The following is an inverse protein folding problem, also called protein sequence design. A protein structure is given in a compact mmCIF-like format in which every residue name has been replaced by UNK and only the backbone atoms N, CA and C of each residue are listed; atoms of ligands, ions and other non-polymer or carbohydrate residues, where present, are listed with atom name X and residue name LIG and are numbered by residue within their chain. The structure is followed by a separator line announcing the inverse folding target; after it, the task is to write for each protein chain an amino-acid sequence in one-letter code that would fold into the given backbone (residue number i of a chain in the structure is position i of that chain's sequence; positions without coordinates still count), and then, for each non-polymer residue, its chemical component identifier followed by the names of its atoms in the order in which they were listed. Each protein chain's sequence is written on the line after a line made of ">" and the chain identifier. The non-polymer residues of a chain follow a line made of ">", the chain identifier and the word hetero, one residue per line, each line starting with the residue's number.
data_IF_348601466270
#
_entry.id   IF_348601466270
#
_cell.length_a   1.000
_cell.length_b   1.000
_cell.length_c   1.000
_cell.angle_alpha   90.00
_cell.angle_beta   90.00
_cell.angle_gamma   90.00
#
_symmetry.space_group_name_H-M   'P 1'
#
loop_
_entity.id
_entity.type
_entity.pdbx_description
1 polymer ?
#
# COMPACT_ATOMS: atom_id res chain seq x y z
N UNK A 1 2.97 44.87 -28.82
CA UNK A 1 3.62 44.24 -28.08
C UNK A 1 2.98 43.98 -26.28
N UNK A 2 2.22 43.66 -26.14
CA UNK A 2 2.05 43.20 -25.29
C UNK A 2 2.46 42.14 -24.42
N UNK A 3 3.43 43.02 -22.97
CA UNK A 3 4.18 41.98 -22.17
C UNK A 3 2.52 41.24 -21.17
N UNK A 4 2.07 40.42 -21.16
CA UNK A 4 1.51 39.36 -20.02
C UNK A 4 1.89 39.85 -18.64
N UNK A 5 1.41 40.33 -17.87
CA UNK A 5 1.80 40.25 -16.65
C UNK A 5 1.55 38.65 -16.14
N UNK A 6 1.91 37.95 -15.20
CA UNK A 6 1.66 36.68 -14.93
C UNK A 6 0.50 36.99 -13.76
N UNK A 7 -0.44 36.78 -13.94
CA UNK A 7 -1.76 36.38 -12.68
C UNK A 7 -1.47 36.24 -11.41
N UNK A 8 -1.18 36.85 -10.48
CA UNK A 8 -1.57 36.63 -8.81
C UNK A 8 -1.55 35.16 -8.58
N UNK A 9 -2.52 34.65 -9.48
CA UNK A 9 -3.12 32.99 -8.97
C UNK A 9 -1.62 32.13 -8.98
N UNK A 10 -1.08 32.32 -10.77
CA UNK A 10 -0.24 31.72 -10.59
C UNK A 10 1.03 31.08 -9.89
N UNK A 11 1.86 32.16 -9.04
CA UNK A 11 2.32 32.78 -8.02
C UNK A 11 2.08 31.90 -6.67
N UNK A 12 0.61 32.09 -6.40
CA UNK A 12 0.35 31.66 -5.30
C UNK A 12 -0.27 30.17 -5.17
N UNK A 13 -0.36 29.56 -6.97
CA UNK A 13 -0.37 28.40 -6.71
C UNK A 13 1.09 27.42 -6.55
N UNK A 14 2.03 28.19 -7.47
CA UNK A 14 3.43 27.85 -7.08
C UNK A 14 4.18 27.66 -5.53
N UNK A 15 3.44 28.68 -4.91
CA UNK A 15 4.16 28.57 -3.80
C UNK A 15 3.29 27.55 -2.96
N UNK A 16 2.03 27.42 -2.96
CA UNK A 16 1.11 26.85 -2.54
C UNK A 16 1.67 24.89 -2.48
N UNK A 17 2.06 25.38 -3.83
CA UNK A 17 2.73 23.71 -4.41
C UNK A 17 4.23 23.62 -3.57
N UNK A 18 5.09 24.49 -3.23
CA UNK A 18 6.31 24.18 -2.60
C UNK A 18 6.40 24.23 -0.92
N UNK A 19 5.22 25.04 -0.65
CA UNK A 19 4.78 24.90 0.58
C UNK A 19 4.04 23.19 1.29
N UNK A 20 3.46 22.85 0.45
CA UNK A 20 3.14 21.65 0.55
C UNK A 20 4.16 20.20 0.00
N UNK A 21 5.11 20.80 -0.81
CA UNK A 21 6.19 19.72 -0.62
C UNK A 21 7.12 19.89 0.05
N UNK A 22 7.33 21.04 1.04
CA UNK A 22 8.13 21.29 1.72
C UNK A 22 7.89 21.29 3.44
N UNK A 23 6.73 20.86 3.16
CA UNK A 23 5.73 20.00 4.70
C UNK A 23 6.18 18.59 4.58
N UNK A 24 5.93 18.09 3.18
CA UNK A 24 5.41 17.07 3.25
C UNK A 24 6.81 15.75 3.68
N UNK A 25 6.27 14.33 3.87
CA UNK A 25 7.74 13.37 4.41
C UNK A 25 8.72 13.30 4.03
N UNK A 26 8.41 13.97 2.45
CA UNK A 26 9.54 13.64 1.35
C UNK A 26 10.76 15.00 1.54
N UNK A 27 10.37 15.82 1.95
CA UNK A 27 11.32 16.98 2.79
C UNK A 27 11.93 16.64 3.79
N UNK A 28 11.57 15.61 4.58
CA UNK A 28 12.17 15.21 5.75
C UNK A 28 13.32 14.13 5.32
N UNK A 29 12.67 12.89 3.99
CA UNK A 29 13.49 12.58 3.35
C UNK A 29 15.15 13.17 3.27
N UNK A 30 14.49 14.00 2.46
CA UNK A 30 15.88 14.97 1.30
C UNK A 30 16.48 15.38 2.77
N UNK A 31 16.04 16.22 3.61
CA UNK A 31 16.84 16.63 4.99
C UNK A 31 17.85 15.26 5.53
N UNK A 32 17.16 14.35 5.76
CA UNK A 32 18.11 12.98 6.17
C UNK A 32 18.91 12.77 5.53
N UNK A 33 18.31 11.97 4.04
CA UNK A 33 19.46 12.01 3.31
C UNK A 33 20.77 12.72 2.54
N UNK A 34 20.45 14.23 3.20
CA UNK A 34 21.71 15.37 3.01
C UNK A 34 22.33 15.31 4.27
N UNK A 35 22.15 15.22 5.62
CA UNK A 35 22.77 14.99 6.76
C UNK A 35 23.45 13.82 6.69
N UNK A 36 22.80 12.14 6.15
CA UNK A 36 23.49 11.75 6.00
C UNK A 36 25.11 11.03 5.13
N UNK A 37 24.40 11.99 4.13
CA UNK A 37 25.46 12.25 2.88
C UNK A 37 26.69 12.62 3.59
N UNK A 38 26.42 13.54 3.73
CA UNK A 38 27.62 14.92 4.67
C UNK A 38 28.51 13.96 6.09
N UNK A 39 27.54 13.52 6.66
CA UNK A 39 27.79 12.89 7.75
C UNK A 39 29.00 10.93 7.35
N UNK A 40 28.60 10.51 6.25
CA UNK A 40 29.43 9.19 5.71
C UNK A 40 30.24 9.96 4.63
N UNK A 41 30.60 11.38 4.23
CA UNK A 41 31.38 11.95 3.72
C UNK A 41 32.79 12.45 4.41
N UNK A 42 32.11 12.85 5.63
CA UNK A 42 32.68 13.26 7.05
C UNK A 42 34.26 12.24 7.43
N UNK A 43 33.06 10.78 7.71
CA UNK A 43 33.31 9.48 8.60
C UNK A 43 34.52 8.99 7.41
N UNK A 44 34.59 8.88 6.39
CA UNK A 44 35.21 8.44 5.30
C UNK A 44 36.43 8.61 5.14
N UNK A 45 36.86 10.15 5.37
CA UNK A 45 38.09 10.72 4.97
C UNK A 45 38.96 10.63 6.10
N UNK A 46 38.66 9.71 7.08
CA UNK A 46 39.53 9.49 8.28
C UNK A 46 39.52 7.85 8.22
N UNK A 47 38.91 7.17 7.44
CA UNK A 47 39.35 5.92 7.28
C UNK A 47 40.78 5.80 6.95
N UNK A 48 41.44 4.83 7.88
CA UNK A 48 42.81 4.34 7.50
C UNK A 48 43.25 3.57 6.27
N UNK A 49 44.24 3.51 5.38
CA UNK A 49 44.73 2.10 4.54
C UNK A 49 44.04 2.57 3.39
N UNK A 50 43.83 1.60 2.59
CA UNK A 50 43.29 1.19 1.06
C UNK A 50 42.06 2.11 0.80
N UNK A 51 41.49 2.16 1.67
CA UNK A 51 40.17 2.30 2.24
C UNK A 51 39.66 4.41 1.80
N UNK A 52 41.03 5.14 2.33
CA UNK A 52 41.03 6.19 1.95
C UNK A 52 41.12 7.02 0.53
N UNK A 53 41.69 5.99 -0.28
CA UNK A 53 41.76 5.88 -2.03
C UNK A 53 40.19 6.29 -2.30
N UNK A 54 39.30 5.76 -1.75
CA UNK A 54 37.48 5.53 -2.05
C UNK A 54 36.56 6.03 -1.44
N UNK A 55 36.70 7.20 -0.64
CA UNK A 55 35.75 7.91 0.31
C UNK A 55 34.42 8.38 0.29
N UNK A 56 34.55 8.35 -1.82
CA UNK A 56 33.29 8.56 -2.26
C UNK A 56 32.16 7.49 -2.47
N UNK A 57 32.57 6.44 -1.90
CA UNK A 57 31.52 5.06 -1.77
C UNK A 57 30.77 5.23 -0.63
N UNK A 58 31.06 5.97 0.83
CA UNK A 58 30.31 5.91 1.46
C UNK A 58 29.09 6.84 1.84
N UNK A 59 28.95 8.33 0.83
CA UNK A 59 27.65 8.85 0.40
C UNK A 59 27.21 8.10 -0.20
N UNK A 60 27.71 6.91 -1.54
CA UNK A 60 26.99 6.30 -1.97
C UNK A 60 25.77 4.96 -1.35
N UNK A 61 26.47 4.53 -0.24
CA UNK A 61 26.00 3.71 0.53
C UNK A 61 24.63 4.48 1.68
N UNK A 62 25.31 5.48 2.13
CA UNK A 62 24.34 6.53 3.01
C UNK A 62 23.20 7.12 2.30
N UNK A 63 23.27 7.30 1.06
CA UNK A 63 22.12 7.69 0.18
C UNK A 63 21.08 6.45 -0.62
N UNK A 64 22.22 5.16 -0.53
CA UNK A 64 21.14 3.85 -1.18
C UNK A 64 20.43 3.23 -0.36
N UNK A 65 20.91 3.62 1.03
CA UNK A 65 20.20 3.12 2.63
C UNK A 65 19.00 4.04 3.12
N UNK A 66 18.97 5.08 2.44
CA UNK A 66 17.70 5.90 3.22
C UNK A 66 16.29 5.82 2.31
N UNK A 67 15.55 5.00 3.26
CA UNK A 67 14.08 4.93 3.07
C UNK A 67 12.94 5.75 4.17
N UNK A 68 11.78 5.72 3.75
CA UNK A 68 11.39 6.12 4.74
C UNK A 68 11.49 5.89 6.11
N UNK A 69 11.51 4.54 6.65
CA UNK A 69 11.05 3.70 7.57
C UNK A 69 12.95 3.02 8.02
N UNK A 70 12.71 2.89 9.04
CA UNK A 70 14.35 2.50 9.64
C UNK A 70 14.43 1.00 8.97
N UNK A 71 13.14 0.33 9.43
CA UNK A 71 13.52 -1.10 8.68
C UNK A 71 13.55 -1.25 7.20
N UNK A 72 13.28 -0.55 6.09
CA UNK A 72 12.83 -0.35 4.90
C UNK A 72 14.70 0.22 4.27
N UNK A 73 15.07 1.06 5.42
CA UNK A 73 16.55 1.50 5.32
C UNK A 73 17.63 0.33 5.39
N UNK A 74 17.71 -0.50 6.45
CA UNK A 74 18.02 -1.55 6.76
C UNK A 74 17.97 -2.23 6.20
N UNK A 75 16.68 -2.86 5.60
CA UNK A 75 16.81 -4.61 4.55
C UNK A 75 16.97 -3.34 3.74
N UNK A 76 17.21 -2.62 2.74
CA UNK A 76 18.04 -1.91 1.43
C UNK A 76 19.25 -2.02 1.94
N UNK A 77 19.52 -1.50 2.82
CA UNK A 77 21.25 -1.26 2.99
C UNK A 77 21.98 -2.52 3.18
N UNK A 78 21.13 -3.54 3.69
CA UNK A 78 21.81 -4.96 3.78
C UNK A 78 21.49 -5.22 2.37
N UNK A 79 20.73 -5.24 1.46
CA UNK A 79 20.43 -6.03 0.35
C UNK A 79 21.17 -5.37 -0.67
N UNK A 80 21.20 -4.01 -0.79
CA UNK A 80 22.60 -3.55 -1.50
C UNK A 80 23.83 -3.63 -1.10
N UNK A 81 24.81 -4.29 0.07
CA UNK A 81 25.84 -4.88 0.08
C UNK A 81 26.19 -6.39 -0.06
N UNK A 82 24.63 -7.06 -0.08
CA UNK A 82 24.70 -8.25 -0.16
C UNK A 82 24.86 -8.62 -2.15
N UNK A 83 24.35 -7.36 -2.88
CA UNK A 83 24.16 -7.26 -4.29
C UNK A 83 25.69 -6.83 -4.86
N UNK A 84 25.89 -5.82 -3.88
CA UNK A 84 27.40 -5.68 -4.24
C UNK A 84 28.63 -6.60 -4.11
N UNK A 85 28.73 -7.02 -2.54
CA UNK A 85 29.73 -7.76 -2.54
C UNK A 85 29.41 -9.58 -3.59
N UNK A 86 28.24 -9.54 -4.17
CA UNK A 86 28.15 -11.18 -4.51
C UNK A 86 28.97 -10.31 -6.13
N UNK A 87 28.64 -9.39 -6.81
CA UNK A 87 29.16 -8.67 -8.21
C UNK A 87 30.66 -8.46 -8.18
N UNK A 88 31.08 -7.84 -6.66
CA UNK A 88 32.73 -8.16 -6.10
C UNK A 88 33.44 -9.16 -6.72
N UNK A 89 32.29 -10.32 -6.14
CA UNK A 89 32.71 -11.75 -6.00
C UNK A 89 32.52 -12.36 -7.28
N UNK A 90 31.82 -11.83 -8.12
CA UNK A 90 32.01 -12.59 -9.69
C UNK A 90 32.77 -11.81 -10.50
N UNK A 91 33.25 -10.48 -10.38
CA UNK A 91 34.41 -9.53 -10.85
C UNK A 91 35.78 -10.68 -10.51
N UNK A 92 36.20 -10.69 -8.89
CA UNK A 92 37.25 -11.47 -8.40
C UNK A 92 37.36 -12.75 -9.34
N UNK A 93 36.41 -13.34 -9.30
CA UNK A 93 36.07 -14.99 -9.58
C UNK A 93 36.87 -14.70 -11.05
N UNK A 94 36.41 -13.97 -12.50
CA UNK A 94 36.73 -13.58 -13.35
C UNK A 94 38.63 -13.30 -13.82
N UNK A 95 39.42 -12.46 -12.88
CA UNK A 95 40.08 -12.04 -12.89
C UNK A 95 41.04 -13.24 -12.29
N UNK A 96 40.82 -14.35 -12.15
CA UNK A 96 41.42 -15.73 -11.66
C UNK A 96 41.88 -16.16 -13.10
N UNK A 97 40.85 -16.05 -14.35
CA UNK A 97 40.97 -16.94 -15.02
C UNK A 97 41.60 -16.15 -16.60
N UNK A 98 41.13 -14.67 -16.70
CA UNK A 98 41.54 -14.10 -17.72
C UNK A 98 41.27 -12.59 -17.89
N UNK A 99 42.04 -11.53 -18.25
CA UNK A 99 42.27 -10.38 -17.90
C UNK A 99 41.26 -9.26 -18.57
N UNK A 100 41.01 -8.29 -18.05
CA UNK A 100 39.62 -7.31 -18.46
C UNK A 100 39.90 -6.89 -19.46
N UNK A 101 38.78 -7.56 -20.44
CA UNK A 101 38.60 -7.06 -22.36
C UNK A 101 36.90 -7.22 -22.16
N UNK A 102 37.06 -6.94 -23.74
CA UNK A 102 35.47 -6.83 -24.33
C UNK A 102 34.59 -7.55 -23.63
N UNK A 103 34.84 -9.49 -24.22
CA UNK A 103 34.84 -10.21 -23.96
C UNK A 103 34.05 -10.33 -22.45
N UNK A 104 35.28 -10.80 -21.61
CA UNK A 104 35.56 -10.68 -20.21
C UNK A 104 34.13 -10.04 -19.41
N UNK A 105 34.34 -9.17 -19.58
CA UNK A 105 33.58 -7.66 -18.89
C UNK A 105 31.78 -7.77 -19.64
N UNK A 106 31.51 -8.49 -20.55
CA UNK A 106 30.59 -8.49 -21.01
C UNK A 106 29.69 -9.87 -21.22
N UNK A 107 30.87 -11.05 -20.53
CA UNK A 107 30.33 -11.95 -19.77
C UNK A 107 30.05 -12.44 -18.49
N UNK A 108 30.70 -11.12 -18.14
CA UNK A 108 30.37 -10.88 -16.55
C UNK A 108 29.65 -10.10 -15.66
N UNK A 109 28.96 -8.90 -16.83
CA UNK A 109 28.01 -8.40 -16.99
C UNK A 109 26.89 -9.27 -17.20
N UNK A 110 26.86 -9.94 -18.21
CA UNK A 110 25.60 -10.99 -18.67
C UNK A 110 25.23 -11.82 -17.19
N UNK A 111 26.47 -12.51 -16.65
CA UNK A 111 25.96 -13.77 -15.72
C UNK A 111 25.68 -12.60 -14.48
N UNK A 112 25.88 -11.74 -14.05
CA UNK A 112 25.46 -10.65 -13.26
C UNK A 112 24.00 -10.57 -13.59
N UNK A 113 23.19 -10.47 -14.47
CA UNK A 113 22.24 -9.80 -14.64
C UNK A 113 21.11 -10.97 -14.50
N UNK A 114 22.17 -12.18 -15.09
CA UNK A 114 21.11 -13.39 -14.81
C UNK A 114 21.01 -13.68 -12.79
N UNK A 115 22.17 -13.39 -12.54
CA UNK A 115 22.50 -13.11 -11.32
C UNK A 115 21.02 -11.83 -10.24
N UNK A 116 20.67 -11.07 -11.10
CA UNK A 116 19.70 -10.02 -10.70
C UNK A 116 17.84 -10.52 -10.58
N UNK A 117 17.95 -11.40 -11.64
CA UNK A 117 16.91 -12.22 -11.29
C UNK A 117 16.51 -13.40 -10.17
N UNK A 118 17.07 -13.02 -9.21
CA UNK A 118 16.56 -13.86 -7.55
C UNK A 118 15.94 -12.98 -7.19
N UNK A 119 14.90 -13.41 -6.83
CA UNK A 119 13.58 -12.46 -5.87
C UNK A 119 14.64 -12.13 -4.14
N UNK A 120 15.48 -13.16 -4.01
CA UNK A 120 15.89 -12.14 -2.28
C UNK A 120 16.67 -11.77 -2.31
N UNK A 121 17.71 -10.69 -3.65
CA UNK A 121 18.13 -9.82 -3.32
C UNK A 121 17.53 -7.95 -3.82
N UNK A 122 16.09 -8.57 -3.80
CA UNK A 122 15.35 -6.80 -3.74
C UNK A 122 16.11 -5.94 -4.07
N UNK A 123 16.33 -4.81 -3.42
CA UNK A 123 17.01 -3.20 -3.94
C UNK A 123 18.52 -3.87 -4.12
N UNK A 124 19.42 -4.75 -3.85
CA UNK A 124 20.21 -5.28 -4.38
C UNK A 124 20.53 -6.14 -5.72
N UNK A 125 19.37 -6.31 -6.42
CA UNK A 125 19.62 -6.55 -7.42
C UNK A 125 20.27 -5.45 -8.93
N UNK A 126 20.44 -4.82 -8.45
CA UNK A 126 20.68 -3.35 -9.65
C UNK A 126 22.18 -3.35 -9.13
N UNK A 127 22.83 -3.63 -7.96
CA UNK A 127 24.53 -3.51 -7.56
C UNK A 127 24.85 -4.87 -7.89
N UNK A 128 24.34 -6.10 -8.11
CA UNK A 128 25.21 -7.12 -8.75
C UNK A 128 26.29 -6.48 -9.81
N UNK A 129 25.25 -6.00 -11.30
CA UNK A 129 26.34 -6.00 -12.47
C UNK A 129 26.90 -4.51 -12.20
N UNK A 130 26.15 -3.74 -11.43
CA UNK A 130 27.29 -3.00 -11.44
C UNK A 130 28.64 -2.68 -10.74
N UNK A 131 28.51 -2.98 -9.39
CA UNK A 131 29.44 -3.83 -8.85
C UNK A 131 30.44 -4.40 -9.60
N UNK A 132 30.19 -6.06 -10.34
CA UNK A 132 31.01 -6.44 -11.23
C UNK A 132 31.72 -5.80 -12.09
N UNK A 133 31.16 -4.88 -12.61
CA UNK A 133 31.54 -3.63 -13.84
C UNK A 133 32.71 -2.78 -13.70
N UNK A 134 32.32 -1.91 -11.93
CA UNK A 134 33.11 -1.78 -11.49
C UNK A 134 34.54 -1.66 -10.89
N UNK A 135 34.26 -2.89 -10.53
CA UNK A 135 35.63 -3.93 -10.11
C UNK A 135 36.63 -4.66 -11.79
N UNK A 136 35.69 -4.70 -12.35
CA UNK A 136 36.64 -4.84 -13.34
C UNK A 136 37.32 -3.68 -14.51
N UNK A 137 36.56 -2.19 -14.30
CA UNK A 137 36.67 -1.47 -15.24
C UNK A 137 37.93 -0.46 -14.61
N UNK A 138 37.15 -0.22 -13.09
CA UNK A 138 38.40 0.64 -12.15
C UNK A 138 39.02 0.17 -11.22
N UNK A 139 39.19 -1.03 -10.70
CA UNK A 139 40.07 -2.02 -9.87
C UNK A 139 40.72 -2.50 -10.77
N UNK A 140 40.75 -3.15 -11.99
CA UNK A 140 42.22 -3.15 -13.26
C UNK A 140 43.06 -4.18 -12.77
N UNK A 141 44.17 -3.98 -12.16
CA UNK A 141 45.55 -4.88 -11.62
C UNK A 141 45.34 -4.53 -10.32
N UNK A 142 44.63 -4.02 -9.60
CA UNK A 142 44.67 -3.46 -8.49
C UNK A 142 43.32 -3.94 -7.61
N UNK A 143 42.93 -5.19 -7.62
CA UNK A 143 41.54 -5.55 -7.85
C UNK A 143 41.00 -5.51 -6.24
N UNK A 144 41.73 -6.35 -5.63
CA UNK A 144 41.55 -6.29 -4.36
C UNK A 144 41.81 -4.91 -3.20
N UNK A 145 42.67 -4.39 -3.47
CA UNK A 145 42.39 -2.81 -2.83
C UNK A 145 41.28 -2.13 -3.30
N UNK A 146 40.79 -2.28 -4.40
CA UNK A 146 39.73 -1.04 -4.97
C UNK A 146 38.68 -2.35 -4.81
N UNK A 147 38.49 -3.36 -4.51
CA UNK A 147 37.36 -3.98 -4.13
C UNK A 147 36.68 -3.98 -2.47
N UNK A 148 38.16 -4.07 -1.50
CA UNK A 148 38.17 -3.83 -0.18
C UNK A 148 37.80 -2.61 0.11
N UNK A 149 37.94 -1.33 -0.55
CA UNK A 149 37.75 -0.08 -0.62
C UNK A 149 36.23 -0.20 -0.70
N UNK A 150 35.54 -0.36 -2.09
CA UNK A 150 34.51 -0.35 -2.00
C UNK A 150 33.07 -1.10 -1.07
N UNK A 151 33.65 -2.13 -0.59
CA UNK A 151 32.95 -2.87 0.29
C UNK A 151 32.74 -1.72 1.34
N UNK A 152 33.83 -1.90 2.20
CA UNK A 152 34.19 -0.97 3.10
C UNK A 152 33.54 0.56 3.01
N UNK A 153 33.80 1.16 2.64
CA UNK A 153 33.25 2.42 2.01
C UNK A 153 31.77 2.17 2.10
N UNK A 154 31.13 2.18 1.31
CA UNK A 154 29.64 1.52 1.07
C UNK A 154 28.96 1.03 2.75
N UNK A 155 29.82 0.19 3.08
CA UNK A 155 29.24 -0.72 4.55
C UNK A 155 29.14 0.78 5.34
N UNK A 156 30.27 1.55 6.06
CA UNK A 156 29.98 2.78 6.43
C UNK A 156 28.97 3.63 5.90
N UNK A 157 29.11 3.94 5.04
CA UNK A 157 28.20 4.62 4.19
C UNK A 157 26.67 3.97 4.98
N UNK A 158 26.44 3.11 4.52
CA UNK A 158 24.92 2.07 4.92
C UNK A 158 24.55 2.39 6.49
N UNK A 159 25.86 2.09 7.34
CA UNK A 159 25.94 2.47 9.04
C UNK A 159 25.26 4.08 9.45
N UNK A 160 25.98 4.76 8.80
CA UNK A 160 25.80 6.42 8.38
C UNK A 160 24.45 6.80 8.13
N UNK A 161 23.58 6.09 6.86
CA UNK A 161 22.70 6.43 6.57
C UNK A 161 21.43 5.81 8.04
N UNK A 162 21.50 4.41 8.21
CA UNK A 162 21.19 3.73 9.38
C UNK A 162 20.90 4.64 10.75
N UNK A 163 22.51 4.65 11.13
CA UNK A 163 22.12 6.06 12.65
C UNK A 163 21.40 7.26 12.26
N UNK A 164 21.50 7.62 10.79
CA UNK A 164 20.83 9.42 11.20
C UNK A 164 18.93 9.18 10.98
N UNK A 165 18.75 7.85 10.27
CA UNK A 165 17.38 7.57 10.42
C UNK A 165 16.51 6.90 11.55
N UNK A 166 17.70 6.79 11.83
CA UNK A 166 17.27 5.95 13.93
C UNK A 166 17.24 7.50 14.78
N UNK A 167 18.00 8.03 14.24
CA UNK A 167 18.29 9.31 15.13
C UNK A 167 17.11 10.27 14.80
N UNK A 168 17.37 10.45 14.06
CA UNK A 168 15.87 11.38 13.19
C UNK A 168 14.27 10.32 13.01
N UNK A 169 14.43 9.99 14.06
CA UNK A 169 12.73 8.98 14.37
C UNK A 169 11.75 9.45 12.98
N UNK A 170 11.52 8.33 12.42
CA UNK A 170 10.66 8.65 11.69
C UNK A 170 9.31 8.92 12.36
N UNK A 171 8.46 9.81 12.43
CA UNK A 171 6.88 9.72 12.78
C UNK A 171 6.24 8.46 12.46
N UNK A 172 5.25 8.05 13.87
CA UNK A 172 4.17 6.96 14.06
C UNK A 172 3.41 7.17 12.81
N UNK A 173 3.01 6.87 12.00
CA UNK A 173 2.08 6.97 10.68
C UNK A 173 0.68 6.40 11.10
N UNK A 174 0.46 5.89 12.48
CA UNK A 174 -0.68 4.99 12.76
C UNK A 174 -1.83 6.04 12.55
N UNK A 175 -2.40 7.21 13.19
CA UNK A 175 -3.12 8.38 12.61
C UNK A 175 -3.31 8.43 11.51
N UNK A 176 -2.54 8.09 10.12
CA UNK A 176 -2.87 8.34 8.85
C UNK A 176 -3.14 6.45 8.36
N UNK A 177 -3.43 5.69 8.81
CA UNK A 177 -3.78 4.29 8.70
C UNK A 177 -5.26 4.07 9.27
N UNK A 178 -5.39 4.87 10.81
CA UNK A 178 -6.82 4.78 11.08
C UNK A 178 -7.80 5.69 10.31
N UNK A 179 -7.33 7.26 10.05
CA UNK A 179 -8.42 7.97 9.13
C UNK A 179 -8.12 7.59 7.56
N UNK A 180 -7.45 6.20 7.17
CA UNK A 180 -7.66 6.09 5.55
C UNK A 180 -8.76 4.52 6.11
N UNK A 181 -8.63 4.09 7.17
CA UNK A 181 -9.68 3.06 7.48
C UNK A 181 -10.75 3.33 7.55
N UNK A 182 -11.08 4.48 8.65
CA UNK A 182 -12.49 5.11 8.50
C UNK A 182 -12.90 5.87 7.82
N UNK A 183 -11.93 6.33 6.73
CA UNK A 183 -12.60 6.92 5.48
C UNK A 183 -13.03 5.64 4.30
N UNK A 184 -12.72 4.86 4.03
CA UNK A 184 -13.03 3.69 3.71
C UNK A 184 -14.23 2.85 4.06
N UNK A 185 -14.42 2.87 5.82
CA UNK A 185 -15.72 2.08 5.88
C UNK A 185 -16.73 3.28 5.90
N UNK A 186 -16.62 4.30 6.09
CA UNK A 186 -17.27 5.46 5.56
C UNK A 186 -17.64 5.47 3.94
N UNK A 187 -16.92 5.08 3.12
CA UNK A 187 -17.25 5.34 2.29
C UNK A 187 -18.52 4.30 1.48
N UNK A 188 -17.65 2.64 1.81
CA UNK A 188 -18.61 1.90 2.15
C UNK A 188 -20.22 1.96 2.33
N UNK A 189 -20.37 2.93 3.53
CA UNK A 189 -21.44 2.43 3.72
C UNK A 189 -22.44 3.98 3.14
N UNK A 190 -21.90 4.79 2.98
CA UNK A 190 -22.05 5.95 1.66
C UNK A 190 -22.47 5.15 0.70
N UNK A 191 -22.00 3.80 -0.05
CA UNK A 191 -22.29 3.61 -1.06
C UNK A 191 -23.26 2.33 -1.10
N UNK A 192 -23.55 1.87 0.09
CA UNK A 192 -24.61 0.85 0.13
C UNK A 192 -26.17 2.16 0.57
N UNK A 193 -25.94 3.00 0.77
CA UNK A 193 -27.07 3.69 0.96
C UNK A 193 -27.11 4.57 0.40
N UNK A 194 -26.78 4.58 -0.72
CA UNK A 194 -26.52 5.22 -2.26
C UNK A 194 -27.77 4.38 -3.08
N UNK A 195 -27.33 2.98 -2.75
CA UNK A 195 -28.01 2.24 -3.68
C UNK A 195 -29.19 1.71 -3.13
N UNK A 196 -29.60 1.68 -1.84
CA UNK A 196 -30.53 1.68 -0.98
C UNK A 196 -32.00 2.99 -1.65
N UNK A 197 -31.10 4.28 -1.88
CA UNK A 197 -31.60 5.40 -2.20
C UNK A 197 -32.18 5.21 -3.68
N UNK A 198 -31.45 4.65 -4.26
CA UNK A 198 -31.39 4.30 -5.88
C UNK A 198 -32.88 3.80 -5.87
N UNK A 199 -33.44 2.50 -4.98
CA UNK A 199 -33.99 1.36 -5.26
C UNK A 199 -35.42 1.93 -4.75
N UNK A 200 -35.15 2.90 -4.05
CA UNK A 200 -36.73 3.61 -3.85
C UNK A 200 -37.32 4.79 -4.59
N UNK A 201 -36.24 5.54 -4.82
CA UNK A 201 -36.57 7.21 -5.46
C UNK A 201 -36.20 6.80 -7.03
N UNK A 202 -35.48 6.81 -7.71
CA UNK A 202 -34.85 6.51 -8.96
C UNK A 202 -34.07 5.47 -9.49
N UNK A 203 -35.04 4.42 -9.27
CA UNK A 203 -35.25 2.88 -9.90
C UNK A 203 -35.45 2.50 -11.49
N UNK A 204 -34.04 2.24 -12.55
CA UNK A 204 -32.97 2.20 -12.09
C UNK A 204 -32.00 3.30 -12.92
N UNK A 205 -30.88 3.17 -12.06
CA UNK A 205 -30.35 4.72 -11.94
C UNK A 205 -28.91 4.45 -13.19
N UNK A 206 -28.22 5.78 -13.72
CA UNK A 206 -27.40 5.97 -14.90
C UNK A 206 -26.53 4.89 -14.29
N UNK A 207 -25.96 4.42 -15.65
CA UNK A 207 -24.42 3.10 -15.22
C UNK A 207 -23.26 4.00 -14.87
N UNK A 208 -23.50 5.08 -15.33
CA UNK A 208 -21.88 5.94 -15.17
C UNK A 208 -21.64 6.21 -13.59
N UNK A 209 -22.87 6.48 -13.34
CA UNK A 209 -22.91 6.70 -11.65
C UNK A 209 -21.68 5.46 -10.60
N UNK A 210 -22.25 4.17 -11.07
CA UNK A 210 -21.91 3.06 -10.47
C UNK A 210 -20.52 2.24 -10.86
N UNK A 211 -20.12 2.80 -12.46
CA UNK A 211 -18.62 2.51 -12.54
C UNK A 211 -18.12 3.49 -11.40
N UNK A 212 -18.09 4.80 -11.78
CA UNK A 212 -17.41 5.49 -11.07
C UNK A 212 -16.79 5.41 -9.68
N UNK A 213 -17.97 4.67 -8.94
CA UNK A 213 -17.55 3.95 -7.26
C UNK A 213 -17.38 2.83 -7.24
N UNK A 214 -17.32 2.03 -8.37
CA UNK A 214 -16.36 0.90 -7.93
C UNK A 214 -14.62 1.07 -8.27
N UNK A 215 -14.84 2.39 -9.02
CA UNK A 215 -13.18 2.82 -9.57
C UNK A 215 -12.60 3.44 -7.94
N UNK A 216 -13.20 4.37 -7.48
CA UNK A 216 -13.08 4.93 -6.08
C UNK A 216 -12.62 3.98 -5.52
N UNK A 217 -13.78 3.04 -4.66
CA UNK A 217 -13.48 2.00 -4.06
C UNK A 217 -12.33 0.90 -4.00
N UNK A 218 -11.80 0.81 -5.22
CA UNK A 218 -10.72 0.13 -5.52
C UNK A 218 -9.32 1.15 -5.36
N UNK A 219 -9.21 1.68 -6.00
CA UNK A 219 -8.12 2.86 -5.10
C UNK A 219 -8.50 2.85 -3.68
N UNK A 220 -9.29 3.35 -3.32
CA UNK A 220 -9.74 3.49 -1.38
C UNK A 220 -8.96 2.60 -1.60
N UNK A 221 -9.68 1.24 -1.32
CA UNK A 221 -9.04 0.02 -1.04
C UNK A 221 -6.98 -0.63 -0.65
N UNK A 222 -6.74 -0.03 -2.45
CA UNK A 222 -5.62 -0.05 -2.04
C UNK A 222 -4.50 1.30 -1.04
N UNK A 223 -5.17 2.08 -1.25
CA UNK A 223 -4.41 3.50 -0.22
C UNK A 223 -4.74 2.74 1.38
N UNK A 224 -5.73 2.47 1.65
CA UNK A 224 -5.55 2.05 2.97
C UNK A 224 -4.73 0.82 3.02
N UNK A 225 -4.45 -0.41 2.25
CA UNK A 225 -3.46 -1.45 2.48
C UNK A 225 -2.01 -1.21 2.56
N UNK A 226 -1.62 -0.13 1.68
CA UNK A 226 -0.38 0.67 1.75
C UNK A 226 -0.24 1.10 3.07
N UNK A 227 -1.66 2.29 3.76
CA UNK A 227 -1.17 3.18 4.40
C UNK A 227 -0.76 1.96 6.15
N UNK A 228 -1.47 0.83 6.41
CA UNK A 228 -1.31 -0.04 7.05
C UNK A 228 -0.01 -0.68 6.85
N UNK A 229 0.79 -1.21 5.90
CA UNK A 229 1.83 -1.82 5.71
C UNK A 229 2.80 -0.56 6.35
N UNK A 230 3.12 0.26 5.59
CA UNK A 230 3.74 1.87 6.12
C UNK A 230 3.65 1.28 7.27
N UNK A 231 2.64 1.55 8.11
CA UNK A 231 3.01 1.94 9.49
C UNK A 231 3.15 0.47 10.42
N UNK A 232 3.17 -0.48 9.91
CA UNK A 232 3.55 -1.96 10.44
C UNK A 232 4.74 -2.04 10.12
N UNK A 233 5.64 -1.50 8.95
CA UNK A 233 7.27 -1.30 8.82
C UNK A 233 7.78 0.13 9.27
N UNK A 234 6.97 1.34 9.42
CA UNK A 234 7.55 2.09 10.45
C UNK A 234 7.80 0.90 11.90
N UNK A 235 7.26 0.93 12.54
CA UNK A 235 7.31 0.31 13.70
C UNK A 235 8.51 -0.52 14.10
N UNK A 236 8.56 -1.42 12.96
CA UNK A 236 9.48 -2.50 13.14
C UNK A 236 11.15 -1.78 12.95
N UNK A 237 11.83 -2.20 14.29
CA UNK A 237 13.49 -1.38 14.78
C UNK A 237 13.15 0.05 15.16
N UNK A 238 11.69 0.95 15.45
CA UNK A 238 11.73 1.94 15.46
C UNK A 238 11.62 2.37 17.35
N UNK A 239 12.30 2.82 18.19
CA UNK A 239 12.86 2.70 19.18
C UNK A 239 11.55 3.57 19.88
N UNK A 240 10.83 4.44 19.33
CA UNK A 240 9.76 5.23 19.56
C UNK A 240 8.09 3.93 19.95
N UNK A 241 8.19 2.97 19.16
CA UNK A 241 7.57 2.08 18.87
C UNK A 241 7.30 0.95 20.21
N UNK A 242 8.48 1.12 21.22
CA UNK A 242 8.26 0.38 22.44
C UNK A 242 7.36 1.22 23.67
N UNK A 243 7.75 2.44 23.29
CA UNK A 243 6.71 3.57 23.89
C UNK A 243 5.16 3.47 23.86
N UNK A 244 4.96 3.32 22.50
CA UNK A 244 3.64 3.38 22.03
C UNK A 244 2.98 2.02 21.36
N UNK A 245 2.60 1.13 22.34
CA UNK A 245 2.47 -0.08 21.96
C UNK A 245 0.99 -0.29 21.00
N UNK A 246 0.77 -0.40 20.54
CA UNK A 246 -0.36 -0.14 19.14
C UNK A 246 -0.73 -1.90 19.12
N UNK A 247 -1.87 -1.99 18.49
CA UNK A 247 -2.64 -3.85 18.59
C UNK A 247 -2.62 -3.66 16.97
N UNK A 248 -1.63 -3.43 16.49
CA UNK A 248 -1.43 -3.34 14.35
C UNK A 248 -2.36 -4.80 13.89
N UNK A 249 -2.34 -5.77 15.03
CA UNK A 249 -3.22 -7.22 14.65
C UNK A 249 -4.67 -6.96 14.19
N UNK A 250 -5.13 -5.94 15.24
CA UNK A 250 -6.33 -5.17 14.92
C UNK A 250 -6.90 -4.64 13.70
N UNK A 251 -6.00 -3.47 13.61
CA UNK A 251 -5.80 -2.92 12.23
C UNK A 251 -5.94 -3.71 10.66
N UNK A 252 -4.85 -5.01 10.92
CA UNK A 252 -4.59 -5.79 9.85
C UNK A 252 -5.96 -6.78 9.89
N UNK A 253 -7.17 -6.85 10.90
CA UNK A 253 -8.62 -7.73 10.74
C UNK A 253 -9.15 -6.78 10.25
N UNK A 254 -9.32 -5.47 10.78
CA UNK A 254 -10.12 -4.65 10.12
C UNK A 254 -9.91 -4.24 8.76
N UNK A 255 -8.71 -4.34 8.31
CA UNK A 255 -8.78 -4.20 6.85
C UNK A 255 -9.29 -5.05 6.19
N UNK A 256 -8.98 -6.47 6.56
CA UNK A 256 -9.60 -7.72 5.91
C UNK A 256 -10.95 -7.97 5.92
N UNK A 257 -11.53 -7.76 6.80
CA UNK A 257 -13.46 -7.08 7.19
C UNK A 257 -13.06 -6.03 6.48
N UNK A 258 -12.87 -5.14 5.97
CA UNK A 258 -13.38 -3.95 5.06
C UNK A 258 -13.03 -4.61 3.69
N UNK A 259 -11.82 -5.31 3.18
CA UNK A 259 -11.20 -5.71 1.99
C UNK A 259 -12.80 -6.48 1.58
N UNK A 260 -13.23 -7.90 2.50
CA UNK A 260 -13.92 -8.58 2.48
C UNK A 260 -15.46 -7.92 1.82
N UNK A 261 -15.76 -7.16 2.71
CA UNK A 261 -16.88 -5.78 2.40
C UNK A 261 -16.74 -5.24 1.37
N UNK A 262 -15.97 -4.80 0.75
CA UNK A 262 -15.78 -4.00 -0.49
C UNK A 262 -16.17 -5.26 -1.64
N UNK A 263 -15.57 -6.26 -1.72
CA UNK A 263 -16.07 -7.30 -2.85
C UNK A 263 -17.32 -7.60 -2.57
N UNK A 264 -18.14 -7.94 -1.55
CA UNK A 264 -19.78 -7.89 -1.67
C UNK A 264 -20.03 -6.51 -1.96
N UNK A 265 -19.93 -5.41 -1.65
CA UNK A 265 -20.47 -4.13 -2.15
C UNK A 265 -20.02 -4.14 -3.79
N UNK A 266 -19.19 -4.77 -4.12
CA UNK A 266 -18.70 -4.29 -5.56
C UNK A 266 -20.19 -5.19 -6.37
N UNK A 267 -20.27 -6.71 -5.61
CA UNK A 267 -20.94 -8.10 -6.03
C UNK A 267 -22.79 -7.26 -6.18
N UNK A 268 -22.77 -6.60 -5.06
CA UNK A 268 -24.30 -5.72 -5.07
C UNK A 268 -24.48 -4.91 -6.29
N UNK A 269 -22.92 -4.07 -6.31
CA UNK A 269 -23.16 -2.83 -7.52
C UNK A 269 -23.74 -4.11 -9.03
N UNK A 270 -22.40 -4.77 -9.13
CA UNK A 270 -22.87 -5.45 -10.35
C UNK A 270 -24.10 -6.30 -10.79
N UNK A 271 -24.69 -7.22 -9.97
CA UNK A 271 -25.50 -7.55 -9.94
C UNK A 271 -26.92 -6.35 -10.12
N UNK A 272 -27.08 -5.37 -9.19
CA UNK A 272 -28.35 -4.25 -9.25
C UNK A 272 -27.75 -3.56 -10.90
N UNK A 273 -26.56 -3.59 -11.14
CA UNK A 273 -25.94 -3.05 -12.41
C UNK A 273 -26.90 -3.66 -13.49
N UNK A 274 -26.86 -4.95 -13.63
CA UNK A 274 -26.89 -6.29 -14.46
C UNK A 274 -28.27 -6.13 -14.60
N UNK A 275 -29.18 -5.76 -13.37
CA UNK A 275 -30.67 -5.48 -13.79
C UNK A 275 -31.43 -4.03 -14.53
N UNK A 276 -30.61 -3.23 -13.88
CA UNK A 276 -30.61 -1.76 -14.86
C UNK A 276 -30.33 -1.79 -16.03
N UNK A 277 -29.34 -2.56 -16.91
CA UNK A 277 -29.35 -2.65 -18.28
C UNK A 277 -29.88 -3.34 -19.01
N UNK A 278 -31.18 -3.39 -18.62
CA UNK A 278 -31.84 -4.49 -19.44
C UNK A 278 -31.93 -5.37 -20.74
N UNK A 279 -31.31 -6.52 -20.69
CA UNK A 279 -31.12 -7.27 -21.86
C UNK A 279 -30.76 -7.70 -22.39
N UNK A 280 -29.23 -7.64 -22.34
CA UNK A 280 -28.25 -8.22 -22.93
C UNK A 280 -27.60 -9.62 -22.35
N UNK A 281 -28.32 -9.86 -22.09
CA UNK A 281 -28.23 -11.48 -21.56
C UNK A 281 -29.43 -12.11 -21.36
N UNK A 282 -29.61 -13.71 -21.90
CA UNK A 282 -30.81 -14.28 -22.12
C UNK A 282 -31.41 -14.66 -20.90
N UNK A 283 -31.50 -14.61 -19.68
CA UNK A 283 -31.91 -14.62 -18.31
C UNK A 283 -32.66 -13.56 -18.19
N UNK A 284 -34.41 -13.43 -17.30
CA UNK A 284 -34.85 -12.53 -17.12
C UNK A 284 -34.15 -12.09 -15.79
N UNK A 285 -33.15 -11.39 -15.36
CA UNK A 285 -32.60 -10.63 -14.42
C UNK A 285 -33.54 -9.68 -13.80
N UNK A 286 -34.74 -9.50 -13.84
CA UNK A 286 -35.79 -8.20 -13.49
C UNK A 286 -35.95 -8.12 -12.35
N UNK A 287 -35.84 -7.21 -11.31
CA UNK A 287 -35.89 -7.46 -9.65
C UNK A 287 -37.58 -6.47 -9.54
N UNK A 288 -38.36 -7.71 -8.83
CA UNK A 288 -39.70 -7.27 -8.73
C UNK A 288 -40.09 -6.17 -7.93
N UNK A 289 -40.65 -5.50 -8.16
CA UNK A 289 -41.06 -4.01 -7.87
C UNK A 289 -41.75 -4.11 -6.46
N UNK A 290 -41.94 -5.43 -5.95
CA UNK A 290 -42.52 -5.90 -4.31
C UNK A 290 -41.15 -6.09 -3.69
N UNK A 291 -40.22 -6.44 -4.61
CA UNK A 291 -38.82 -6.49 -3.45
C UNK A 291 -37.57 -5.49 -3.45
N UNK A 292 -37.72 -4.23 -3.92
CA UNK A 292 -37.19 -3.21 -4.54
C UNK A 292 -36.93 -2.47 -2.86
N UNK A 293 -38.00 -2.71 -1.67
CA UNK A 293 -38.52 -2.22 -0.43
C UNK A 293 -37.35 -3.21 0.32
N UNK A 294 -37.64 -4.02 0.18
CA UNK A 294 -36.52 -5.40 1.42
C UNK A 294 -35.47 -5.19 0.51
N UNK A 295 -34.95 -4.95 -0.73
CA UNK A 295 -33.60 -5.03 -0.85
C UNK A 295 -32.88 -3.45 -0.33
N UNK A 296 -33.85 -2.34 -0.58
CA UNK A 296 -33.36 -1.12 0.00
C UNK A 296 -33.10 -1.49 1.51
N UNK A 297 -34.05 -1.67 2.30
CA UNK A 297 -33.70 -2.03 3.94
C UNK A 297 -32.55 -3.13 3.95
N UNK A 298 -32.57 -3.51 3.80
CA UNK A 298 -31.18 -4.80 3.99
C UNK A 298 -30.07 -3.97 3.46
N UNK A 299 -29.61 -3.31 2.58
CA UNK A 299 -28.77 -2.73 2.07
C UNK A 299 -28.73 -1.15 3.32
N UNK A 300 -29.48 -0.81 3.68
CA UNK A 300 -29.18 0.39 4.60
C UNK A 300 -29.56 0.23 6.04
N UNK A 301 -29.36 -1.49 6.41
CA UNK A 301 -29.14 -1.79 7.56
C UNK A 301 -27.70 -2.15 7.80
N UNK A 302 -27.06 -2.60 6.50
CA UNK A 302 -25.85 -2.85 6.44
C UNK A 302 -24.89 -1.97 6.59
N UNK A 303 -25.37 -0.64 5.50
CA UNK A 303 -25.04 0.91 5.85
C UNK A 303 -24.47 1.04 7.35
N UNK A 304 -25.97 0.94 8.16
CA UNK A 304 -25.63 1.71 9.36
C UNK A 304 -25.42 0.65 10.31
N UNK A 305 -25.30 -0.58 10.06
CA UNK A 305 -23.74 -1.38 10.65
C UNK A 305 -22.19 -0.85 10.86
N UNK A 306 -22.08 -0.36 9.28
CA UNK A 306 -20.44 0.36 9.24
C UNK A 306 -20.76 1.93 10.03
N UNK A 307 -21.60 1.98 9.74
CA UNK A 307 -21.72 3.56 10.80
C UNK A 307 -21.53 3.28 12.10
N UNK A 308 -22.00 2.31 12.81
CA UNK A 308 -22.31 2.17 14.32
C UNK A 308 -20.58 1.61 14.67
N UNK A 309 -19.64 0.65 13.43
CA UNK A 309 -18.71 0.17 13.31
C UNK A 309 -17.11 1.55 13.37
N UNK A 310 -18.16 2.42 13.01
CA UNK A 310 -16.82 4.00 13.28
C UNK A 310 -17.67 4.15 14.39
N UNK A 311 -18.67 4.69 15.07
CA UNK A 311 -18.83 5.62 16.27
C UNK A 311 -18.81 4.78 17.18
N UNK A 312 -18.42 3.20 17.17
CA UNK A 312 -18.20 2.50 18.49
C UNK A 312 -19.21 2.66 19.17
N UNK A 313 -20.62 2.43 18.60
CA UNK A 313 -21.78 2.80 19.64
C UNK A 313 -22.93 2.32 19.07
N UNK A 314 -23.95 1.97 19.89
CA UNK A 314 -25.24 1.14 19.29
C UNK A 314 -25.03 0.04 18.43
N UNK A 315 -23.80 -0.85 18.57
CA UNK A 315 -23.26 -1.90 17.54
C UNK A 315 -24.15 -3.13 18.03
N UNK A 316 -24.32 -3.77 19.05
CA UNK A 316 -25.71 -4.53 18.95
C UNK A 316 -27.02 -4.68 18.90
N UNK A 317 -27.37 -3.08 18.78
CA UNK A 317 -28.94 -2.97 18.27
C UNK A 317 -28.85 -2.74 16.96
N UNK A 318 -27.54 -2.13 16.14
CA UNK A 318 -27.59 -1.84 14.90
C UNK A 318 -27.26 -3.39 14.21
N UNK A 319 -26.56 -4.40 14.78
CA UNK A 319 -26.65 -5.66 14.47
C UNK A 319 -28.07 -6.24 14.34
N UNK A 320 -29.14 -6.03 15.49
CA UNK A 320 -30.38 -6.52 15.45
C UNK A 320 -31.30 -5.88 14.23
N UNK A 321 -31.01 -4.79 14.49
CA UNK A 321 -31.63 -4.27 13.27
C UNK A 321 -31.33 -4.72 11.49
N UNK A 322 -30.08 -4.75 11.47
CA UNK A 322 -29.75 -5.20 10.19
C UNK A 322 -29.56 -6.63 9.91
N UNK A 323 -30.08 -7.59 10.70
CA UNK A 323 -30.31 -9.35 10.85
C UNK A 323 -31.97 -8.97 10.85
N UNK A 324 -32.47 -8.17 11.20
CA UNK A 324 -34.03 -8.24 11.18
C UNK A 324 -34.63 -7.21 9.66
N UNK A 325 -33.96 -6.51 9.29
CA UNK A 325 -34.22 -6.16 7.37
C UNK A 325 -33.71 -7.57 6.62
N UNK A 326 -32.18 -7.96 6.98
CA UNK A 326 -32.52 -9.42 6.12
C UNK A 326 -32.88 -10.50 5.80
N UNK A 327 -33.34 -11.00 7.21
CA UNK A 327 -34.27 -12.11 7.26
C UNK A 327 -35.92 -11.85 6.81
N UNK A 328 -36.28 -10.30 6.88
CA UNK A 328 -37.56 -10.00 6.53
C UNK A 328 -37.36 -10.30 4.93
N UNK A 329 -36.13 -9.86 4.11
CA UNK A 329 -35.72 -9.64 2.25
C UNK A 329 -35.71 -11.40 2.23
N UNK A 330 -35.27 -11.99 3.37
CA UNK A 330 -34.68 -14.15 2.73
C UNK A 330 -36.09 -14.35 2.39
N UNK A 331 -37.45 -14.28 3.57
CA UNK A 331 -38.63 -14.22 3.69
C UNK A 331 -39.46 -13.86 2.48
N UNK A 332 -39.70 -12.53 2.02
CA UNK A 332 -39.67 -12.46 0.41
C UNK A 332 -39.43 -13.09 -1.01
N UNK A 333 -38.23 -13.43 -0.91
CA UNK A 333 -37.47 -13.80 -1.83
C UNK A 333 -37.95 -15.32 -1.66
N UNK A 334 -37.47 -15.78 -0.49
CA UNK A 334 -38.35 -17.34 -0.78
C UNK A 334 -40.02 -17.43 -1.27
N UNK A 335 -40.96 -16.63 -0.82
CA UNK A 335 -42.40 -16.38 -0.93
C UNK A 335 -42.51 -16.35 -2.68
N UNK A 336 -40.93 -15.34 -3.19
CA UNK A 336 -41.42 -15.23 -4.80
C UNK A 336 -40.62 -16.33 -5.51
N UNK A 337 -40.02 -17.24 -5.25
CA UNK A 337 -39.50 -18.49 -5.16
C UNK A 337 -40.44 -19.24 -5.67
N UNK A 338 -41.26 -19.75 -4.63
CA UNK A 338 -42.91 -20.43 -4.83
C UNK A 338 -43.11 -20.37 -5.64
N UNK A 339 -43.79 -18.73 -6.40
CA UNK A 339 -44.69 -18.40 -7.12
C UNK A 339 -44.12 -18.28 -8.93
N UNK A 340 -42.97 -19.23 -8.77
CA UNK A 340 -42.46 -19.66 -10.05
C UNK A 340 -41.54 -18.91 -10.84
N UNK A 341 -41.21 -17.98 -10.39
CA UNK A 341 -39.95 -16.86 -11.10
C UNK A 341 -38.49 -18.03 -10.67
N UNK A 342 -37.51 -17.63 -11.99
CA UNK A 342 -36.54 -18.04 -11.85
C UNK A 342 -35.57 -18.90 -10.70
N UNK A 343 -34.46 -19.37 -10.83
CA UNK A 343 -33.98 -19.99 -9.44
C UNK A 343 -32.94 -19.02 -9.45
N UNK A 344 -32.55 -18.26 -9.97
CA UNK A 344 -31.50 -16.93 -9.81
C UNK A 344 -32.05 -15.87 -9.89
N UNK A 345 -32.45 -14.79 -8.76
CA UNK A 345 -33.28 -13.56 -8.48
C UNK A 345 -32.14 -12.70 -8.40
N UNK A 346 -32.04 -11.63 -8.67
CA UNK A 346 -30.74 -10.78 -8.40
C UNK A 346 -31.05 -10.48 -6.62
N UNK A 347 -32.48 -10.11 -6.50
CA UNK A 347 -32.69 -10.09 -4.89
C UNK A 347 -31.98 -11.24 -4.09
N UNK A 348 -31.66 -12.33 -4.45
CA UNK A 348 -31.50 -13.36 -3.68
C UNK A 348 -29.95 -13.07 -3.42
N UNK A 349 -29.36 -12.78 -4.79
CA UNK A 349 -27.72 -12.41 -4.65
C UNK A 349 -27.30 -11.31 -3.58
N UNK A 350 -28.21 -10.38 -3.76
CA UNK A 350 -28.22 -8.82 -2.68
C UNK A 350 -28.46 -9.59 -1.58
N UNK A 351 -29.30 -10.18 -1.28
CA UNK A 351 -29.28 -11.23 0.63
C UNK A 351 -27.73 -11.54 0.51
N UNK A 352 -27.97 -12.46 -0.06
CA UNK A 352 -26.36 -13.39 0.07
C UNK A 352 -25.45 -12.01 0.58
N UNK A 353 -24.95 -11.77 -0.43
CA UNK A 353 -24.50 -10.37 0.13
C UNK A 353 -24.20 -9.54 0.95
N UNK A 354 -25.26 -9.37 1.37
CA UNK A 354 -25.73 -8.81 2.76
C UNK A 354 -25.80 -9.50 3.76
N UNK A 355 -26.01 -10.77 4.08
CA UNK A 355 -25.60 -11.76 4.65
C UNK A 355 -24.21 -11.62 5.46
N UNK A 356 -23.49 -11.94 4.12
CA UNK A 356 -21.89 -11.82 4.22
C UNK A 356 -21.27 -10.80 4.64
N UNK A 357 -21.94 -9.54 4.32
CA UNK A 357 -21.40 -8.28 5.15
C UNK A 357 -21.73 -8.18 6.32
N UNK A 358 -22.60 -8.88 7.30
CA UNK A 358 -23.08 -9.02 8.57
C UNK A 358 -22.15 -10.19 8.87
N UNK A 359 -21.94 -11.47 8.09
CA UNK A 359 -21.07 -12.40 9.13
C UNK A 359 -19.76 -11.75 9.24
N UNK A 360 -18.86 -11.10 8.55
CA UNK A 360 -17.80 -10.52 8.33
C UNK A 360 -17.66 -9.55 9.53
N UNK A 361 -18.56 -8.83 9.75
CA UNK A 361 -18.99 -7.53 11.06
C UNK A 361 -19.47 -8.13 12.21
N UNK A 362 -19.79 -9.14 12.57
CA UNK A 362 -20.11 -10.15 13.49
C UNK A 362 -19.24 -9.92 15.06
N UNK A 363 -17.82 -10.67 14.36
CA UNK A 363 -16.59 -10.67 15.80
C UNK A 363 -16.28 -9.12 16.02
N UNK A 364 -16.88 -7.98 15.16
CA UNK A 364 -16.66 -6.75 15.90
C UNK A 364 -17.59 -6.51 17.25
N UNK A 365 -18.46 -6.61 17.00
CA UNK A 365 -19.50 -6.88 18.07
C UNK A 365 -19.37 -7.45 19.11
N UNK A 366 -18.49 -9.03 19.32
CA UNK A 366 -18.42 -9.80 20.36
C UNK A 366 -17.33 -9.26 20.60
N UNK A 367 -15.60 -8.37 20.09
CA UNK A 367 -14.77 -7.65 20.78
C UNK A 367 -15.37 -6.90 21.78
N UNK A 368 -16.20 -6.23 21.47
CA UNK A 368 -16.94 -4.72 22.01
C UNK A 368 -17.70 -5.01 23.52
N UNK A 369 -18.55 -6.29 23.63
CA UNK A 369 -18.76 -6.92 24.32
C UNK A 369 -17.46 -7.58 25.43
N UNK A 370 -16.45 -8.07 24.84
CA UNK A 370 -15.64 -8.37 26.09
C UNK A 370 -14.62 -7.54 26.24
N UNK A 371 -14.48 -6.27 25.83
CA UNK A 371 -13.88 -5.08 26.43
C UNK A 371 -14.33 -4.31 27.36
N UNK A 372 -16.26 -4.39 27.80
CA UNK A 372 -17.15 -3.74 28.64
C UNK A 372 -16.66 -4.56 29.93
#
# INVERSE_FOLDING_TARGET
>A
MNLEQPTRNSVQRVLSWIKAGVTGPRFMLAIKAAVAVGMAWFVAGYMPGVVDDYPYYAPLGALVSMYPTLMGSAKAGLQTLLGLLLGILLAGLIVLFAEPNLLTISAVVGVAVLFSGVRWLGHGKDYVPMAALFVLIIGGQDVESYSIGYAVQMTVGVGCGLLVNAVILPPLNFNAAILKLSRFRTMLARHLEGMADALTDEWPPEPEKWTRYNDELSTAGHDVREAVYHADESRKGNPRARLHRRNLSQDYRDLRALESVSFHVKDITDTLAGVSTGGKEPLSNELPTELLQPVSEALRGAAEMLKAWESGSELQDRWEEAQRALNALLGQVDAHRDAGAAAFSPAASVATAVRRILDTLEPCIKQDAEAT
#
